data_IF_714781641354
#
_entry.id   IF_714781641354
#
_cell.length_a   1.000
_cell.length_b   1.000
_cell.length_c   1.000
_cell.angle_alpha   90.00
_cell.angle_beta   90.00
_cell.angle_gamma   90.00
#
_symmetry.space_group_name_H-M   'P 1'
#
loop_
_entity.id
_entity.type
_entity.pdbx_description
1 polymer ?
#
# COMPACT_ATOMS: atom_id res chain seq x y z
N UNK A 1 15.83 9.37 -2.92
CA UNK A 1 15.03 8.55 -2.51
C UNK A 1 13.88 9.32 -2.17
N UNK A 2 13.32 10.68 -2.29
CA UNK A 2 12.03 11.32 -2.06
C UNK A 2 11.29 11.27 -3.16
N UNK A 3 11.10 10.49 -4.03
CA UNK A 3 10.35 10.17 -5.46
C UNK A 3 9.21 9.23 -4.97
N UNK A 4 9.28 8.60 -4.51
CA UNK A 4 8.06 7.33 -4.56
C UNK A 4 7.90 7.46 -3.09
N UNK A 5 7.64 8.25 -2.02
CA UNK A 5 6.75 8.48 -0.95
C UNK A 5 6.09 10.13 -1.43
N UNK A 6 6.45 11.16 -2.53
CA UNK A 6 6.33 11.89 -3.05
C UNK A 6 4.97 11.39 -4.01
N UNK A 7 4.71 10.54 -4.41
CA UNK A 7 3.88 10.05 -5.28
C UNK A 7 3.03 8.98 -4.55
N UNK A 8 3.31 8.93 -3.44
CA UNK A 8 2.18 7.76 -2.24
C UNK A 8 1.41 9.59 -1.55
N UNK A 9 2.41 10.20 -1.14
CA UNK A 9 1.59 11.76 -0.22
C UNK A 9 1.30 13.03 -0.87
N UNK A 10 1.38 13.03 -2.17
CA UNK A 10 1.32 14.44 -2.92
C UNK A 10 0.42 14.72 -3.66
N UNK A 11 -0.44 14.02 -4.17
CA UNK A 11 -2.07 13.86 -4.37
C UNK A 11 -2.92 13.52 -3.76
N UNK A 12 -3.63 14.55 -2.57
CA UNK A 12 -4.48 13.63 -2.15
C UNK A 12 -5.82 14.54 -3.00
N UNK A 13 -5.58 14.91 -4.03
CA UNK A 13 -6.16 15.49 -5.02
C UNK A 13 -6.76 14.68 -6.47
N UNK A 14 -5.99 13.56 -6.07
CA UNK A 14 -6.16 12.30 -7.49
C UNK A 14 -7.00 11.23 -6.43
N UNK A 15 -8.11 11.91 -5.88
CA UNK A 15 -9.25 10.66 -5.60
C UNK A 15 -9.46 10.01 -6.62
N UNK A 16 -9.48 9.47 -7.32
CA UNK A 16 -9.00 8.34 -8.32
C UNK A 16 -8.71 6.59 -7.71
N UNK A 17 -9.01 6.50 -6.49
CA UNK A 17 -8.68 5.07 -6.06
C UNK A 17 -9.53 4.35 -7.20
N UNK A 18 -8.70 4.14 -8.32
CA UNK A 18 -8.91 3.60 -9.58
C UNK A 18 -9.55 2.29 -8.98
N UNK A 19 -10.86 1.82 -8.90
CA UNK A 19 -12.11 0.85 -9.12
C UNK A 19 -11.77 0.44 -10.42
N UNK A 20 -10.75 -0.13 -11.48
CA UNK A 20 -10.95 -0.87 -12.47
C UNK A 20 -11.05 -2.16 -12.18
N UNK A 21 -12.39 -2.83 -12.64
CA UNK A 21 -12.48 -4.27 -12.89
C UNK A 21 -11.29 -4.53 -13.39
N UNK A 22 -10.62 -5.57 -12.53
CA UNK A 22 -9.60 -6.92 -13.18
C UNK A 22 -10.22 -7.21 -14.45
N UNK A 23 -9.14 -7.58 -15.83
CA UNK A 23 -9.20 -8.43 -17.12
C UNK A 23 -10.07 -9.79 -15.85
N UNK A 24 -11.22 -10.39 -17.14
CA UNK A 24 -11.89 -11.42 -16.66
C UNK A 24 -10.84 -12.79 -16.36
N UNK A 25 -9.95 -12.99 -16.60
CA UNK A 25 -9.32 -13.96 -16.27
C UNK A 25 -8.61 -13.91 -14.95
N UNK A 26 -8.61 -12.65 -14.31
CA UNK A 26 -8.08 -12.63 -13.34
C UNK A 26 -9.25 -12.05 -12.21
N UNK A 27 -10.40 -12.31 -12.43
CA UNK A 27 -11.59 -11.25 -11.98
C UNK A 27 -11.64 -12.63 -10.28
N UNK A 28 -11.16 -13.71 -10.23
CA UNK A 28 -11.05 -14.15 -8.96
C UNK A 28 -9.47 -13.30 -7.95
N UNK A 29 -9.04 -12.49 -8.73
CA UNK A 29 -7.80 -12.24 -7.62
C UNK A 29 -8.22 -10.61 -7.01
N UNK A 30 -9.71 -10.21 -7.89
CA UNK A 30 -10.39 -9.04 -6.99
C UNK A 30 -10.43 -8.95 -5.55
N UNK A 31 -11.02 -9.63 -4.79
CA UNK A 31 -10.21 -9.86 -3.37
C UNK A 31 -8.92 -9.30 -3.04
N UNK A 32 -7.97 -9.85 -3.68
CA UNK A 32 -6.85 -9.69 -3.02
C UNK A 32 -6.31 -8.36 -3.35
N UNK A 33 -6.66 -7.55 -4.75
CA UNK A 33 -6.56 -6.56 -4.98
C UNK A 33 -7.11 -5.25 -4.43
N UNK A 34 -8.29 -5.63 -3.92
CA UNK A 34 -8.83 -4.94 -2.77
C UNK A 34 -8.30 -4.68 -1.43
N UNK A 35 -7.27 -5.53 -1.35
CA UNK A 35 -6.71 -4.90 0.26
C UNK A 35 -5.09 -4.81 -0.13
N UNK A 36 -4.71 -4.38 -1.46
CA UNK A 36 -3.39 -4.28 -1.48
C UNK A 36 -3.30 -2.21 -1.11
N UNK A 37 -4.26 -1.44 -1.60
CA UNK A 37 -4.13 -0.22 -1.02
C UNK A 37 -3.50 -0.17 0.68
N UNK A 38 -3.55 -1.26 1.44
CA UNK A 38 -3.25 -1.42 2.40
C UNK A 38 -1.82 -1.95 2.97
N UNK A 39 -0.93 -1.88 1.91
CA UNK A 39 0.43 -2.44 1.52
C UNK A 39 0.99 -1.50 1.99
N UNK A 40 1.28 -0.35 2.10
CA UNK A 40 2.50 0.83 2.41
C UNK A 40 1.95 1.42 3.89
N UNK A 41 1.02 0.64 4.84
CA UNK A 41 0.28 0.81 6.11
C UNK A 41 1.03 -0.42 7.02
N UNK A 42 1.08 -1.31 6.01
CA UNK A 42 1.65 -2.78 6.73
C UNK A 42 3.17 -2.55 7.06
N UNK A 43 3.84 -1.59 5.89
CA UNK A 43 5.23 -1.23 5.54
C UNK A 43 5.87 -0.36 7.14
N UNK A 44 4.62 0.69 7.65
CA UNK A 44 4.82 1.47 8.11
C UNK A 44 4.78 0.78 9.67
N UNK A 45 4.12 0.37 9.56
CA UNK A 45 3.49 -0.96 10.81
C UNK A 45 5.37 -2.05 11.47
N UNK A 46 5.42 -2.40 9.99
CA UNK A 46 6.77 -3.36 9.81
C UNK A 46 7.82 -2.62 10.79
N UNK A 47 8.28 -1.48 10.63
CA UNK A 47 9.12 -0.58 11.00
C UNK A 47 8.98 -0.98 12.49
N UNK A 48 8.09 -1.38 13.52
CA UNK A 48 8.25 -0.65 14.41
C UNK A 48 7.94 -2.46 15.03
N UNK A 49 7.58 -2.96 14.41
CA UNK A 49 7.69 -4.38 14.61
C UNK A 49 9.52 -4.62 14.44
N UNK A 50 10.15 -4.66 13.41
CA UNK A 50 11.33 -4.74 13.33
C UNK A 50 12.56 -3.81 14.31
N UNK A 51 11.92 -2.60 14.89
CA UNK A 51 12.56 -1.62 16.01
C UNK A 51 12.21 -2.82 17.29
N UNK A 52 10.96 -3.18 17.73
CA UNK A 52 10.95 -4.38 19.05
C UNK A 52 11.76 -5.44 19.20
N UNK A 53 11.98 -6.00 17.55
CA UNK A 53 12.62 -7.10 17.43
C UNK A 53 14.15 -6.96 18.06
N UNK A 54 14.73 -5.58 17.67
CA UNK A 54 16.22 -5.64 18.02
C UNK A 54 15.85 -4.54 19.81
N UNK A 55 14.66 -4.30 20.38
CA UNK A 55 14.65 -3.47 21.51
C UNK A 55 14.97 -1.82 21.35
N UNK A 56 14.33 -1.63 20.65
CA UNK A 56 14.05 -0.06 20.20
C UNK A 56 15.88 0.41 20.61
N UNK A 57 16.82 -0.15 20.16
CA UNK A 57 18.26 0.32 20.23
C UNK A 57 18.54 1.12 18.69
#
# INVERSE_FOLDING_TARGET
MLNIFSLVCINPYSSSFFFAKLPEAYAFLNPIVDIMPVIPVLFFLLAFVWQAAVSFR
#
